data_IF_866779860372
#
_entry.id   IF_866779860372
#
_cell.length_a   1.000
_cell.length_b   1.000
_cell.length_c   1.000
_cell.angle_alpha   90.00
_cell.angle_beta   90.00
_cell.angle_gamma   90.00
#
_symmetry.space_group_name_H-M   'P 1'
#
loop_
_entity.id
_entity.type
_entity.pdbx_description
1 polymer ?
#
# COMPACT_ATOMS: atom_id res chain seq x y z
N UNK A 1 -10.01 -16.59 16.52
CA UNK A 1 -10.86 -16.82 16.25
C UNK A 1 -11.13 -16.49 14.41
N UNK A 2 -11.20 -16.99 13.85
CA UNK A 2 -11.45 -16.19 12.04
C UNK A 2 -12.73 -15.15 12.55
N UNK A 3 -12.18 -14.09 12.09
CA UNK A 3 -13.73 -13.18 11.73
C UNK A 3 -14.55 -13.00 10.48
N UNK A 4 -14.11 -13.31 9.42
CA UNK A 4 -14.07 -13.60 8.01
C UNK A 4 -13.45 -14.14 6.80
N UNK A 5 -13.84 -13.96 5.86
CA UNK A 5 -12.82 -14.68 4.80
C UNK A 5 -13.78 -13.82 3.59
N UNK A 6 -12.87 -13.06 2.89
CA UNK A 6 -13.56 -12.25 1.87
C UNK A 6 -12.36 -12.21 0.39
N UNK A 7 -12.93 -12.03 -0.43
CA UNK A 7 -11.86 -11.94 -2.26
C UNK A 7 -12.23 -10.68 -2.57
N UNK A 8 -11.22 -10.31 -3.23
CA UNK A 8 -10.73 -8.83 -3.76
C UNK A 8 -9.79 -8.84 -4.98
N UNK A 9 -10.32 -8.27 -6.06
CA UNK A 9 -9.31 -7.85 -7.10
C UNK A 9 -8.53 -6.35 -6.71
N UNK A 10 -7.38 -6.72 -7.13
CA UNK A 10 -6.35 -4.96 -6.64
C UNK A 10 -5.82 -5.34 -8.30
N UNK A 11 -6.03 -3.93 -9.03
CA UNK A 11 -5.33 -3.53 -10.43
C UNK A 11 -3.82 -2.37 -9.65
N UNK A 12 -2.89 -2.38 -9.85
CA UNK A 12 -2.18 -1.58 -9.31
C UNK A 12 -1.40 -0.51 -10.97
N UNK A 13 -1.07 0.88 -10.77
CA UNK A 13 -0.73 1.72 -11.96
C UNK A 13 0.55 2.28 -11.76
N UNK A 14 0.84 2.48 -12.65
CA UNK A 14 2.28 3.22 -12.69
C UNK A 14 2.49 4.00 -13.77
N UNK A 15 3.85 4.87 -13.91
CA UNK A 15 3.97 5.62 -15.11
C UNK A 15 5.16 4.55 -15.65
N UNK A 16 5.22 4.33 -16.83
CA UNK A 16 5.80 3.45 -17.65
C UNK A 16 7.36 3.27 -17.22
N UNK A 17 8.61 4.10 -16.04
CA UNK A 17 9.31 4.66 -15.34
C UNK A 17 9.20 4.37 -13.98
N UNK A 18 7.80 3.20 -13.88
CA UNK A 18 7.75 4.02 -12.17
C UNK A 18 7.93 4.70 -11.10
N UNK A 19 7.39 5.70 -11.91
CA UNK A 19 7.95 7.04 -10.82
C UNK A 19 7.39 6.75 -9.54
N UNK A 20 5.86 5.96 -8.96
CA UNK A 20 5.37 5.98 -8.04
C UNK A 20 5.85 5.13 -7.17
N UNK A 21 6.07 3.84 -7.32
CA UNK A 21 6.62 2.90 -6.62
C UNK A 21 7.97 3.05 -6.43
N UNK A 22 9.38 3.57 -7.13
CA UNK A 22 10.14 4.25 -6.83
C UNK A 22 10.15 5.23 -5.91
N UNK A 23 9.43 5.50 -5.30
CA UNK A 23 9.41 6.70 -4.39
C UNK A 23 8.70 6.44 -3.70
N UNK A 24 8.17 4.99 -3.26
CA UNK A 24 7.33 4.17 -2.41
C UNK A 24 5.53 4.72 -2.15
N UNK A 25 5.72 5.46 -3.75
CA UNK A 25 3.76 5.08 -3.17
C UNK A 25 3.43 4.20 -4.14
N UNK A 26 2.16 3.79 -3.96
CA UNK A 26 1.54 2.64 -4.29
C UNK A 26 0.01 2.71 -4.61
N UNK A 27 -0.49 3.44 -5.96
CA UNK A 27 -1.38 3.15 -6.59
C UNK A 27 -2.47 2.26 -6.96
N UNK A 28 -3.77 1.77 -6.32
CA UNK A 28 -4.88 0.98 -6.71
C UNK A 28 -6.27 1.03 -7.19
N UNK A 29 -6.47 0.48 -7.93
CA UNK A 29 -7.83 0.50 -8.20
C UNK A 29 -8.44 -1.16 -7.40
N UNK A 30 -8.67 -0.88 -6.20
CA UNK A 30 -9.57 -2.14 -5.31
C UNK A 30 -11.02 -2.31 -5.60
N UNK A 31 -11.47 -3.48 -6.40
CA UNK A 31 -12.90 -3.82 -7.00
C UNK A 31 -13.40 -2.19 -7.16
N UNK A 32 -13.19 -1.58 -7.50
CA UNK A 32 -13.69 -0.68 -8.24
C UNK A 32 -13.86 0.81 -7.73
N UNK A 33 -12.94 0.92 -6.26
CA UNK A 33 -12.44 2.05 -6.13
C UNK A 33 -11.15 2.43 -5.72
N UNK A 34 -10.50 3.49 -5.76
CA UNK A 34 -9.09 4.17 -5.58
C UNK A 34 -8.47 4.46 -4.44
N UNK A 35 -7.44 3.88 -4.28
CA UNK A 35 -6.72 4.09 -3.12
C UNK A 35 -5.20 4.47 -3.25
N UNK A 36 -4.66 5.27 -2.84
CA UNK A 36 -3.11 5.99 -2.83
C UNK A 36 -2.48 5.65 -1.37
N UNK A 37 -1.50 4.47 -1.38
CA UNK A 37 -0.70 4.60 -0.08
C UNK A 37 0.35 5.28 -0.14
N UNK A 38 0.86 5.96 0.56
CA UNK A 38 1.77 7.20 0.62
C UNK A 38 2.96 7.14 1.38
N UNK A 39 4.65 7.32 1.16
CA UNK A 39 5.20 7.19 2.40
C UNK A 39 5.03 8.37 3.29
N UNK A 40 4.61 7.95 5.12
CA UNK A 40 4.30 9.30 5.73
C UNK A 40 6.03 9.90 5.79
N UNK A 41 6.41 11.82 5.83
CA UNK A 41 7.51 12.37 5.90
C UNK A 41 8.03 12.10 6.91
N UNK A 42 9.26 11.40 7.48
CA UNK A 42 9.59 11.24 8.83
C UNK A 42 10.08 12.72 8.89
N UNK A 43 9.40 13.17 9.99
CA UNK A 43 9.80 14.48 10.47
C UNK A 43 10.85 15.12 11.22
N UNK A 44 10.87 13.94 12.17
CA UNK A 44 11.79 13.96 13.11
C UNK A 44 13.92 13.07 12.97
N UNK A 45 14.63 13.73 13.70
CA UNK A 45 16.03 13.22 13.81
C UNK A 45 15.59 11.61 14.79
N UNK A 46 16.02 10.56 14.36
CA UNK A 46 16.03 9.29 15.11
C UNK A 46 16.59 9.35 15.91
N UNK A 47 15.93 9.97 17.21
CA UNK A 47 16.48 9.89 18.52
C UNK A 47 16.15 8.42 18.84
N UNK A 48 15.63 7.64 19.10
CA UNK A 48 15.16 6.39 19.02
C UNK A 48 15.36 5.39 18.20
N UNK A 49 15.96 3.95 18.49
CA UNK A 49 16.58 2.43 17.52
C UNK A 49 14.90 1.93 17.23
N UNK A 50 14.11 2.37 18.32
CA UNK A 50 12.31 2.12 17.29
C UNK A 50 11.83 2.45 16.11
N UNK A 51 12.44 4.18 15.68
CA UNK A 51 11.83 4.56 14.46
C UNK A 51 12.31 4.12 13.39
N UNK A 52 13.74 3.21 13.36
CA UNK A 52 14.51 2.66 12.00
C UNK A 52 13.56 1.53 11.68
N UNK A 53 13.58 1.19 12.00
CA UNK A 53 12.28 0.00 12.02
C UNK A 53 11.09 -0.38 11.08
N UNK A 54 10.16 0.68 11.36
CA UNK A 54 8.94 0.96 11.01
C UNK A 54 8.58 2.00 9.92
N UNK A 55 8.03 0.99 9.08
CA UNK A 55 7.65 2.43 7.06
C UNK A 55 6.59 2.43 7.84
N UNK A 56 6.61 4.16 7.60
CA UNK A 56 5.10 4.83 7.62
C UNK A 56 4.55 5.20 6.54
N UNK A 57 3.40 4.58 6.35
CA UNK A 57 2.38 4.85 5.86
C UNK A 57 1.06 6.24 5.88
N UNK A 58 0.80 7.13 4.90
CA UNK A 58 -0.83 7.13 5.04
C UNK A 58 -1.56 6.52 3.68
N UNK A 59 -2.96 6.49 4.00
CA UNK A 59 -4.22 6.02 2.73
C UNK A 59 -4.60 7.10 2.78
N UNK A 60 -4.58 7.43 1.82
CA UNK A 60 -5.90 8.34 0.60
C UNK A 60 -6.95 7.42 -0.23
N UNK A 61 -8.47 7.68 0.22
CA UNK A 61 -9.22 6.73 -0.30
C UNK A 61 -10.01 7.56 -0.85
N UNK A 62 -10.40 8.67 -0.93
CA UNK A 62 -10.89 10.36 -1.24
C UNK A 62 -10.27 10.09 -3.12
N UNK A 63 -10.89 9.69 -4.03
CA UNK A 63 -10.65 10.16 -5.59
C UNK A 63 -10.02 11.60 -5.47
N UNK A 64 -10.64 12.77 -5.44
CA UNK A 64 -9.92 14.02 -5.76
C UNK A 64 -8.32 14.25 -5.52
N UNK A 65 -8.85 13.64 -4.13
CA UNK A 65 -7.24 13.98 -3.30
C UNK A 65 -6.20 12.76 -3.98
N UNK A 66 -6.57 12.00 -4.12
CA UNK A 66 -5.88 10.76 -5.14
C UNK A 66 -5.10 11.48 -6.36
N UNK A 67 -6.01 11.99 -6.91
CA UNK A 67 -5.73 12.62 -8.30
C UNK A 67 -4.93 13.55 -8.16
N UNK A 68 -5.12 14.40 -7.27
CA UNK A 68 -4.56 15.89 -7.16
C UNK A 68 -2.93 15.21 -6.61
N UNK A 69 -2.52 14.41 -5.69
CA UNK A 69 -1.62 13.92 -5.19
C UNK A 69 -0.71 13.08 -6.28
N UNK A 70 -1.23 12.25 -7.14
CA UNK A 70 -0.69 11.89 -8.40
C UNK A 70 -0.14 12.50 -9.18
N UNK A 71 -1.05 13.61 -9.57
CA UNK A 71 -0.40 14.87 -10.29
C UNK A 71 0.62 15.35 -10.18
N UNK A 72 0.70 15.94 -8.66
CA UNK A 72 1.75 16.64 -8.13
C UNK A 72 2.96 15.53 -8.38
N UNK A 73 3.07 14.14 -7.80
CA UNK A 73 4.17 13.43 -7.41
C UNK A 73 4.81 13.20 -9.23
N UNK A 74 4.23 13.11 -10.29
CA UNK A 74 4.49 12.63 -11.73
C UNK A 74 5.18 14.43 -12.42
N UNK A 75 4.47 15.31 -11.92
CA UNK A 75 4.63 16.59 -12.68
C UNK A 75 5.93 17.07 -11.74
N UNK A 76 6.50 17.34 -10.70
CA UNK A 76 7.70 17.07 -9.86
C UNK A 76 8.55 16.45 -10.16
N UNK A 77 8.19 14.88 -10.86
CA UNK A 77 9.36 14.02 -11.60
C UNK A 77 9.75 14.95 -12.90
N UNK A 78 9.08 14.96 -13.38
CA UNK A 78 9.13 15.48 -14.45
C UNK A 78 10.03 17.29 -14.88
N UNK A 79 9.71 18.41 -14.10
CA UNK A 79 10.51 19.16 -13.97
C UNK A 79 11.43 18.68 -13.24
N UNK A 80 12.00 17.54 -12.81
CA UNK A 80 13.35 17.34 -11.93
C UNK A 80 14.26 16.82 -13.14
N UNK A 81 14.11 15.66 -13.78
CA UNK A 81 14.63 15.33 -15.47
C UNK A 81 14.54 16.42 -15.92
N UNK A 82 14.16 17.20 -16.44
CA UNK A 82 14.00 18.49 -17.71
C UNK A 82 15.56 19.34 -17.44
N UNK A 83 16.18 19.55 -16.27
CA UNK A 83 17.39 19.60 -16.31
C UNK A 83 18.75 18.95 -16.99
N UNK A 84 18.56 18.04 -17.46
CA UNK A 84 19.39 16.83 -18.35
C UNK A 84 18.98 16.49 -19.63
N UNK A 85 19.13 17.59 -20.77
CA UNK A 85 18.82 16.92 -21.73
C UNK A 85 17.49 16.82 -22.91
N UNK A 86 17.76 17.90 -24.02
CA UNK A 86 16.55 17.98 -24.42
C UNK A 86 16.45 17.09 -25.22
N UNK A 87 15.70 16.42 -26.16
CA UNK A 87 15.28 15.91 -27.77
C UNK A 87 14.35 14.94 -28.33
N UNK A 88 13.48 15.00 -28.51
CA UNK A 88 12.63 13.78 -29.42
C UNK A 88 12.33 13.15 -28.87
N UNK A 89 10.55 13.60 -28.89
CA UNK A 89 9.47 12.96 -28.87
C UNK A 89 9.20 12.20 -30.04
N UNK A 90 9.09 11.52 -29.74
CA UNK A 90 8.62 9.94 -30.74
C UNK A 90 7.10 9.07 -30.28
N UNK A 91 6.36 9.01 -31.61
CA UNK A 91 5.00 9.17 -31.40
C UNK A 91 4.69 7.44 -31.61
N UNK A 92 4.03 6.15 -31.18
CA UNK A 92 3.83 5.05 -31.65
C UNK A 92 2.56 4.66 -30.72
N UNK A 93 1.03 5.11 -31.37
CA UNK A 93 0.09 3.91 -31.40
C UNK A 93 0.18 2.87 -31.18
N UNK A 94 0.01 2.34 -30.55
CA UNK A 94 -1.05 0.67 -31.43
C UNK A 94 -2.10 0.29 -29.56
N UNK A 95 -3.21 0.45 -30.47
CA UNK A 95 -4.34 -0.25 -29.78
C UNK A 95 -4.53 -2.16 -29.69
N UNK A 96 -4.99 -2.31 -28.38
CA UNK A 96 -5.47 -3.63 -28.32
C UNK A 96 -6.02 -3.75 -27.35
N UNK A 97 -7.66 -4.04 -27.93
CA UNK A 97 -8.93 -4.00 -26.87
C UNK A 97 -8.86 -5.73 -26.46
N UNK A 98 -8.40 -6.14 -24.77
CA UNK A 98 -9.24 -7.28 -24.13
C UNK A 98 -10.04 -7.23 -23.39
N UNK A 99 -11.82 -7.21 -23.93
CA UNK A 99 -12.75 -7.48 -23.42
C UNK A 99 -12.16 -8.90 -22.20
N UNK A 100 -12.23 -8.18 -21.07
CA UNK A 100 -12.86 -8.92 -19.90
C UNK A 100 -12.67 -8.56 -18.58
N UNK A 101 -12.37 -6.90 -17.65
CA UNK A 101 -12.03 -6.94 -17.00
C UNK A 101 -13.21 -5.88 -16.28
N UNK A 102 -13.60 -6.14 -15.22
CA UNK A 102 -14.53 -5.51 -14.61
C UNK A 102 -13.49 -3.79 -14.40
N UNK A 103 -13.49 -3.29 -15.09
CA UNK A 103 -12.29 -1.96 -14.22
C UNK A 103 -13.44 -0.94 -13.77
N UNK A 104 -12.91 -0.63 -13.13
CA UNK A 104 -13.05 1.37 -12.27
C UNK A 104 -13.61 2.18 -13.16
N UNK A 105 -15.16 2.76 -13.05
CA UNK A 105 -15.86 2.85 -13.97
C UNK A 105 -15.39 3.79 -14.83
N UNK A 106 -16.01 3.78 -16.66
CA UNK A 106 -15.35 4.25 -17.32
C UNK A 106 -15.05 5.61 -17.28
N UNK A 107 -15.43 7.36 -16.43
CA UNK A 107 -15.19 8.49 -16.66
C UNK A 107 -13.54 8.58 -15.69
N UNK A 108 -13.23 7.37 -15.02
CA UNK A 108 -12.41 7.24 -13.63
C UNK A 108 -11.10 6.91 -14.03
N UNK A 109 -11.32 6.79 -15.31
CA UNK A 109 -10.03 6.08 -16.18
C UNK A 109 -9.15 7.31 -17.11
N UNK A 110 -9.94 8.13 -17.41
CA UNK A 110 -9.12 9.25 -18.30
C UNK A 110 -7.74 9.60 -18.23
N UNK A 111 -7.79 10.52 -16.54
CA UNK A 111 -7.05 10.96 -15.72
C UNK A 111 -5.87 10.18 -15.70
N UNK A 112 -5.57 9.01 -15.66
CA UNK A 112 -4.84 7.69 -15.97
C UNK A 112 -4.08 8.20 -17.34
N UNK A 113 -4.42 8.22 -18.68
CA UNK A 113 -4.31 8.28 -19.75
C UNK A 113 -2.99 9.56 -19.85
N UNK A 114 -4.06 10.59 -19.31
CA UNK A 114 -3.41 12.53 -18.98
C UNK A 114 -2.11 12.50 -18.42
N UNK A 115 -1.41 11.40 -17.27
CA UNK A 115 -0.86 10.95 -16.82
C UNK A 115 0.28 9.84 -17.10
N UNK A 116 -0.05 9.78 -18.25
CA UNK A 116 0.67 8.07 -19.06
C UNK A 116 0.67 7.14 -17.94
N UNK A 117 -0.06 6.98 -16.76
CA UNK A 117 -0.05 5.69 -15.94
C UNK A 117 -0.76 4.68 -16.50
N UNK A 118 -0.27 3.25 -16.55
CA UNK A 118 -0.62 2.24 -16.68
C UNK A 118 -0.97 1.19 -16.14
N UNK A 119 -1.73 0.00 -15.86
CA UNK A 119 -2.03 -1.04 -15.32
C UNK A 119 -0.61 -2.06 -15.36
N UNK A 120 0.06 -2.12 -14.72
CA UNK A 120 1.21 -2.85 -14.45
C UNK A 120 1.34 -4.33 -13.61
N UNK A 121 0.45 -4.53 -12.40
CA UNK A 121 0.24 -5.65 -12.19
C UNK A 121 -1.36 -5.82 -11.79
N UNK A 122 -2.18 -6.74 -11.92
CA UNK A 122 -3.14 -7.47 -11.51
C UNK A 122 -3.34 -8.43 -10.98
N UNK A 123 -4.09 -8.93 -9.90
CA UNK A 123 -4.04 -10.35 -9.11
C UNK A 123 -5.45 -10.32 -8.58
N UNK A 124 -5.97 -11.01 -8.05
CA UNK A 124 -7.22 -11.53 -7.22
C UNK A 124 -6.15 -12.10 -5.59
N UNK A 125 -6.76 -11.73 -4.24
CA UNK A 125 -6.50 -11.76 -3.19
C UNK A 125 -7.67 -12.47 -2.47
N UNK A 126 -7.36 -13.41 -2.15
CA UNK A 126 -8.53 -14.23 -0.83
C UNK A 126 -7.70 -14.36 0.37
N UNK A 127 -8.41 -13.12 1.34
CA UNK A 127 -8.34 -13.22 2.89
C UNK A 127 -8.77 -14.04 3.62
N UNK A 128 -7.74 -14.34 4.68
CA UNK A 128 -8.42 -14.73 5.92
C UNK A 128 -8.23 -14.21 7.34
N UNK A 129 -9.32 -13.93 7.97
CA UNK A 129 -9.01 -12.39 8.74
C UNK A 129 -9.35 -13.05 10.50
N UNK A 130 -8.50 -12.95 11.30
CA UNK A 130 -8.32 -13.67 12.53
C UNK A 130 -8.37 -12.53 13.79
N UNK A 131 -9.19 -12.56 14.50
CA UNK A 131 -8.90 -11.45 15.81
C UNK A 131 -8.31 -12.33 17.15
N UNK A 132 -7.27 -12.32 17.68
CA UNK A 132 -6.66 -12.86 18.54
C UNK A 132 -7.26 -12.08 20.13
N UNK A 133 -7.83 -12.33 20.51
CA UNK A 133 -7.97 -11.70 22.17
C UNK A 133 -6.64 -12.16 23.03
N UNK A 134 -6.31 -10.62 23.36
CA UNK A 134 -5.33 -11.03 24.34
C UNK A 134 -5.29 -10.24 25.71
N UNK A 135 -4.55 -10.36 27.31
CA UNK A 135 -4.71 -9.76 27.70
C UNK A 135 -4.64 -8.59 27.57
N UNK A 136 -3.63 -8.32 26.87
CA UNK A 136 -2.79 -6.91 26.85
C UNK A 136 -3.24 -6.30 25.17
N UNK A 137 -4.37 -6.74 25.20
CA UNK A 137 -5.19 -5.94 23.72
C UNK A 137 -5.80 -7.03 22.48
N UNK A 138 -6.29 -6.65 21.85
CA UNK A 138 -6.72 -7.59 20.56
C UNK A 138 -5.63 -6.99 19.38
N UNK A 139 -5.31 -8.26 18.90
CA UNK A 139 -4.22 -8.39 17.82
C UNK A 139 -5.33 -8.62 16.05
N UNK A 140 -5.13 -8.15 15.01
CA UNK A 140 -5.83 -8.44 13.63
C UNK A 140 -4.76 -9.19 12.95
N UNK A 141 -4.90 -10.40 12.86
CA UNK A 141 -4.14 -11.12 11.83
C UNK A 141 -5.06 -11.39 10.62
N UNK A 142 -4.04 -11.08 9.37
CA UNK A 142 -4.70 -11.20 7.87
C UNK A 142 -4.02 -12.10 7.32
N UNK A 143 -4.27 -13.47 6.48
CA UNK A 143 -3.60 -14.58 5.70
C UNK A 143 -4.18 -14.00 4.52
N UNK A 144 -3.18 -13.77 3.53
CA UNK A 144 -3.85 -13.42 2.37
C UNK A 144 -3.07 -14.30 1.07
N UNK A 145 -3.49 -14.78 0.30
CA UNK A 145 -3.09 -15.82 -1.04
C UNK A 145 -3.78 -14.93 -1.82
N UNK A 146 -2.86 -14.71 -3.05
CA UNK A 146 -3.16 -14.71 -4.35
C UNK A 146 -3.14 -15.55 -5.21
N UNK A 147 -4.02 -15.37 -6.51
CA UNK A 147 -3.97 -16.43 -7.24
C UNK A 147 -3.21 -16.56 -8.04
N UNK A 148 -1.79 -16.27 -7.63
CA UNK A 148 -0.80 -16.49 -8.49
C UNK A 148 0.61 -17.39 -7.83
N UNK A 149 -0.49 -17.83 -5.87
CA UNK A 149 0.26 -18.70 -5.54
C UNK A 149 0.84 -18.36 -4.34
N UNK A 150 1.26 -17.08 -4.33
CA UNK A 150 2.06 -16.54 -3.20
C UNK A 150 0.87 -16.33 -1.87
N UNK A 151 1.81 -16.12 -0.64
CA UNK A 151 0.49 -16.62 0.44
C UNK A 151 2.01 -15.68 1.39
N UNK A 152 0.90 -14.09 1.99
CA UNK A 152 1.30 -13.11 2.93
C UNK A 152 0.61 -12.92 4.24
N UNK A 153 1.01 -12.95 5.27
CA UNK A 153 0.26 -12.93 6.33
C UNK A 153 0.72 -11.64 7.14
N UNK A 154 -0.63 -10.74 7.39
CA UNK A 154 -0.25 -9.09 7.85
C UNK A 154 -0.86 -9.10 9.28
N UNK A 155 0.09 -8.76 10.51
CA UNK A 155 0.00 -9.28 11.98
C UNK A 155 -0.66 -7.47 12.26
N UNK A 156 -1.42 -7.30 12.86
CA UNK A 156 -2.04 -5.54 12.65
C UNK A 156 -2.43 -5.31 13.78
N UNK A 157 -2.01 -4.01 14.90
CA UNK A 157 -2.47 -3.80 16.15
C UNK A 157 -2.74 -2.19 16.03
N UNK A 158 -4.34 -2.05 16.21
CA UNK A 158 -4.95 -0.14 16.03
C UNK A 158 -4.42 0.42 17.77
N UNK A 159 -3.54 1.43 17.12
CA UNK A 159 -3.21 2.06 18.46
C UNK A 159 -3.36 3.55 18.48
N UNK A 160 -4.29 4.08 19.39
CA UNK A 160 -4.82 5.65 19.44
C UNK A 160 -3.41 6.69 19.32
N UNK A 161 -3.76 7.50 18.39
CA UNK A 161 -2.95 8.38 18.21
C UNK A 161 -2.66 9.08 19.70
N UNK A 162 -1.06 9.38 20.00
CA UNK A 162 0.03 8.98 21.23
C UNK A 162 -0.06 8.43 22.35
N UNK A 163 -0.94 7.33 21.88
CA UNK A 163 -0.50 5.71 22.14
C UNK A 163 0.85 5.44 22.24
N UNK A 164 1.01 3.95 22.80
CA UNK A 164 2.03 3.67 23.40
C UNK A 164 2.46 2.55 22.22
N UNK A 165 3.13 3.29 20.74
CA UNK A 165 3.68 2.05 20.00
C UNK A 165 5.00 0.69 20.18
N UNK A 166 5.71 1.34 21.10
CA UNK A 166 6.58 0.05 21.47
C UNK A 166 5.56 -0.90 22.09
N UNK A 167 4.39 -0.68 22.63
CA UNK A 167 3.93 -1.64 23.54
C UNK A 167 3.06 -2.59 22.35
N UNK A 168 2.61 -1.56 21.15
CA UNK A 168 2.07 -2.26 19.68
C UNK A 168 3.05 -3.21 18.84
N UNK A 169 4.14 -2.91 18.86
CA UNK A 169 5.10 -3.73 18.21
C UNK A 169 5.85 -5.05 19.07
N UNK A 170 5.67 -5.04 20.46
CA UNK A 170 5.88 -5.76 21.04
C UNK A 170 4.42 -7.06 21.26
N UNK A 171 3.61 -6.30 20.88
CA UNK A 171 2.26 -7.58 20.98
C UNK A 171 2.64 -8.38 19.48
N UNK A 172 2.92 -7.49 18.52
CA UNK A 172 3.34 -8.11 16.75
C UNK A 172 4.11 -8.70 17.19
N UNK A 173 5.23 -8.42 17.83
CA UNK A 173 6.63 -9.33 17.74
C UNK A 173 6.25 -10.67 18.57
N UNK A 174 5.79 -10.45 19.85
CA UNK A 174 5.38 -11.74 20.24
C UNK A 174 4.19 -12.31 19.58
N UNK A 175 3.22 -12.23 18.68
CA UNK A 175 2.41 -12.99 17.45
C UNK A 175 2.86 -13.72 16.28
N UNK A 176 4.41 -12.89 16.01
CA UNK A 176 4.91 -13.40 15.11
C UNK A 176 5.84 -14.76 15.65
N UNK A 177 6.27 -14.23 16.48
CA UNK A 177 7.24 -15.79 17.55
C UNK A 177 6.15 -16.62 17.70
N UNK A 178 4.81 -16.76 18.39
CA UNK A 178 4.13 -17.59 18.36
C UNK A 178 3.67 -18.37 16.91
N UNK A 179 3.25 -17.59 15.73
CA UNK A 179 3.32 -18.36 14.50
C UNK A 179 4.42 -18.44 14.02
N UNK A 180 5.47 -18.85 14.06
CA UNK A 180 6.69 -19.46 14.12
C UNK A 180 7.94 -18.51 13.57
N UNK A 181 9.07 -18.86 14.14
CA UNK A 181 10.17 -18.33 14.01
C UNK A 181 10.98 -18.58 12.51
N UNK A 182 10.47 -18.82 11.58
CA UNK A 182 11.11 -19.22 10.10
C UNK A 182 10.56 -18.16 9.47
N UNK A 183 11.18 -16.99 9.95
CA UNK A 183 10.65 -15.89 9.13
C UNK A 183 11.78 -15.25 8.71
N UNK A 184 11.95 -15.41 7.08
CA UNK A 184 13.09 -14.82 6.28
C UNK A 184 12.76 -13.64 6.26
N UNK A 185 11.84 -12.71 6.51
CA UNK A 185 11.74 -11.27 6.28
C UNK A 185 10.60 -10.93 6.98
N UNK A 186 10.47 -10.02 7.73
CA UNK A 186 9.56 -9.48 8.97
C UNK A 186 9.63 -7.79 8.53
N UNK A 187 8.76 -7.47 7.60
CA UNK A 187 8.93 -5.92 7.66
C UNK A 187 7.65 -5.10 8.65
N UNK A 188 8.48 -3.95 9.18
CA UNK A 188 6.87 -3.44 10.31
C UNK A 188 6.71 -1.88 9.40
N UNK A 189 5.69 -2.18 9.66
CA UNK A 189 4.66 -0.73 8.82
C UNK A 189 3.77 -0.09 10.05
N UNK A 190 3.63 1.39 9.98
CA UNK A 190 2.82 2.14 10.26
C UNK A 190 1.89 2.74 9.39
N UNK A 191 0.79 2.87 9.50
CA UNK A 191 -0.47 3.42 8.58
C UNK A 191 -1.30 4.61 9.53
N UNK A 192 -1.19 5.45 8.71
CA UNK A 192 -2.01 6.90 9.67
C UNK A 192 -3.42 6.91 9.15
N UNK A 193 -4.33 6.49 9.71
CA UNK A 193 -5.52 6.41 9.40
C UNK A 193 -6.40 7.24 9.91
N UNK A 194 -7.36 7.95 9.09
CA UNK A 194 -8.58 9.31 9.58
C UNK A 194 -8.88 7.97 11.00
N UNK A 195 -9.11 9.66 11.72
CA UNK A 195 -9.86 9.89 13.15
C UNK A 195 -8.81 9.21 14.31
N UNK A 196 -7.41 10.27 14.15
CA UNK A 196 -6.94 9.81 15.44
C UNK A 196 -6.33 8.25 15.56
N UNK A 197 -6.07 7.49 14.74
CA UNK A 197 -5.75 5.71 14.71
C UNK A 197 -4.36 5.44 13.88
N UNK A 198 -3.82 5.24 14.45
CA UNK A 198 -2.47 4.13 13.95
C UNK A 198 -2.56 2.52 14.16
N UNK A 199 -2.58 2.19 12.56
CA UNK A 199 -2.27 0.95 12.07
C UNK A 199 -0.73 0.69 12.50
N UNK A 200 -0.06 -0.51 12.97
CA UNK A 200 1.14 -0.66 13.16
C UNK A 200 0.55 -2.28 12.32
N UNK A 201 1.59 -2.66 11.85
CA UNK A 201 2.00 -4.26 11.02
C UNK A 201 3.31 -4.82 10.82
N UNK A 202 3.15 -5.97 11.22
CA UNK A 202 3.80 -6.73 9.89
C UNK A 202 3.26 -7.42 8.84
N UNK A 203 4.55 -7.87 8.16
CA UNK A 203 4.12 -8.48 7.01
C UNK A 203 5.39 -9.76 7.11
N UNK A 204 4.61 -10.85 6.90
CA UNK A 204 5.17 -12.30 6.98
C UNK A 204 5.08 -12.43 5.64
N UNK A 205 6.59 -13.30 4.83
CA UNK A 205 6.39 -13.29 3.64
C UNK A 205 7.00 -14.89 4.11
#
# INVERSE_FOLDING_TARGET
>A
KCIGQQQFGDQYFDSPDFILTLKDFWLRCREGSWELKCPAVSGTTPDNDTEILCTRYREITSFPLIQSEVSRIIREHTAEGSKSNSSQKEQIDKVAENENTEVCSTDDTEWLNDLNLVCFAEFKTERCSYMLEREAGAVRVDLDQADFGYCVGEIEVLVPEGGDMNAALQRITNIAAELGEMLSYIQYRVDLLPHHVVKTSVVLV
#
